data_IF_365390340108
#
_entry.id   IF_365390340108
#
_cell.length_a   1.000
_cell.length_b   1.000
_cell.length_c   1.000
_cell.angle_alpha   90.00
_cell.angle_beta   90.00
_cell.angle_gamma   90.00
#
_symmetry.space_group_name_H-M   'P 1'
#
loop_
_entity.id
_entity.type
_entity.pdbx_description
1 polymer ?
#
# COMPACT_ATOMS: atom_id res chain seq x y z
N UNK A 1 5.22 -12.76 10.94
CA UNK A 1 4.06 -12.91 12.02
C UNK A 1 2.89 -12.07 11.44
N UNK A 2 1.72 -12.37 11.22
CA UNK A 2 0.52 -11.34 10.23
C UNK A 2 -0.23 -11.61 11.78
N UNK A 3 -0.89 -10.22 12.09
CA UNK A 3 -1.64 -9.91 12.96
C UNK A 3 -2.85 -9.83 11.81
N UNK A 4 -4.53 -10.50 12.69
CA UNK A 4 -5.94 -10.21 12.47
C UNK A 4 -6.80 -9.71 13.43
N UNK A 5 -7.31 -8.09 13.48
CA UNK A 5 -8.01 -7.60 14.25
C UNK A 5 -9.37 -7.08 13.89
N UNK A 6 -10.42 -7.02 14.28
CA UNK A 6 -11.48 -6.05 14.41
C UNK A 6 -11.33 -5.18 15.57
N UNK A 7 -12.18 -3.65 14.71
CA UNK A 7 -12.41 -2.73 15.13
C UNK A 7 -13.89 -2.56 16.14
N UNK A 8 -13.95 -2.14 16.60
CA UNK A 8 -14.98 -2.14 17.96
C UNK A 8 -16.09 -0.95 16.78
N UNK A 9 -17.33 -1.18 16.74
CA UNK A 9 -18.68 -0.20 16.74
C UNK A 9 -18.24 0.88 16.59
N UNK A 10 -18.59 2.03 15.95
CA UNK A 10 -18.71 3.23 16.24
C UNK A 10 -19.25 4.10 17.15
N UNK A 11 -20.43 3.58 17.34
CA UNK A 11 -21.22 3.27 18.92
C UNK A 11 -20.58 3.20 20.21
N UNK A 12 -19.59 2.40 20.24
CA UNK A 12 -18.41 1.70 21.15
C UNK A 12 -17.34 3.02 21.69
N UNK A 13 -17.65 4.36 21.57
CA UNK A 13 -16.70 5.15 21.70
C UNK A 13 -15.04 5.23 22.42
N UNK A 14 -15.65 4.13 24.15
CA UNK A 14 -14.71 3.87 25.26
C UNK A 14 -13.90 3.10 24.29
N UNK A 15 -14.26 2.17 23.74
CA UNK A 15 -13.69 1.03 23.18
C UNK A 15 -12.80 1.08 22.03
N UNK A 16 -13.30 2.14 21.16
CA UNK A 16 -12.68 2.46 20.21
C UNK A 16 -11.06 3.22 20.72
N UNK A 17 -11.06 4.37 21.85
CA UNK A 17 -9.60 4.49 22.19
C UNK A 17 -8.91 2.85 22.79
N UNK A 18 -9.40 2.23 23.27
CA UNK A 18 -8.60 1.07 23.80
C UNK A 18 -8.32 0.50 22.73
N UNK A 19 -8.73 0.10 21.65
CA UNK A 19 -8.64 -0.17 20.23
C UNK A 19 -7.32 0.33 19.76
N UNK A 20 -7.53 1.57 19.35
CA UNK A 20 -6.18 1.85 18.68
C UNK A 20 -5.29 1.70 19.54
N UNK A 21 -4.92 2.04 20.97
CA UNK A 21 -3.53 1.61 21.74
C UNK A 21 -3.19 0.69 21.87
N UNK A 22 -4.24 -0.68 21.56
CA UNK A 22 -4.09 -2.12 21.62
C UNK A 22 -3.68 -2.22 19.92
N UNK A 23 -3.80 -1.29 18.90
CA UNK A 23 -3.47 -1.71 18.01
C UNK A 23 -1.85 -0.95 17.44
N UNK A 24 -1.94 -0.16 18.65
CA UNK A 24 -0.42 0.80 17.94
C UNK A 24 0.70 -0.65 19.15
N UNK A 25 0.10 -1.22 19.96
CA UNK A 25 0.85 -1.90 20.47
C UNK A 25 1.57 -2.98 19.23
N UNK A 26 0.48 -3.92 18.67
CA UNK A 26 0.38 -4.76 18.20
C UNK A 26 1.23 -4.33 16.50
N UNK A 27 1.82 -3.26 16.43
CA UNK A 27 2.32 -3.20 15.19
C UNK A 27 3.73 -3.25 15.43
N UNK A 28 4.12 -2.83 16.59
CA UNK A 28 5.26 -2.97 17.15
C UNK A 28 5.97 -4.26 17.36
N UNK A 29 5.14 -4.99 17.17
CA UNK A 29 5.22 -6.60 17.15
C UNK A 29 5.19 -7.66 16.46
N UNK A 30 4.66 -7.33 15.21
CA UNK A 30 3.55 -8.00 14.15
C UNK A 30 4.00 -7.05 12.82
N UNK A 31 4.69 -8.21 12.03
CA UNK A 31 5.06 -7.50 10.82
C UNK A 31 4.28 -6.82 9.71
N UNK A 32 3.06 -7.54 9.59
CA UNK A 32 1.74 -6.88 9.21
C UNK A 32 0.50 -7.00 10.03
N UNK A 33 -0.14 -6.09 10.13
CA UNK A 33 -1.84 -6.41 10.64
C UNK A 33 -2.88 -5.95 9.62
N UNK A 34 -3.64 -7.07 9.73
CA UNK A 34 -4.85 -7.15 8.71
C UNK A 34 -6.05 -6.26 9.92
N UNK A 35 -6.57 -5.32 9.34
CA UNK A 35 -7.70 -4.82 9.95
C UNK A 35 -8.68 -4.59 9.64
N UNK A 36 -10.00 -5.45 10.56
CA UNK A 36 -11.37 -5.52 9.87
C UNK A 36 -12.66 -4.53 10.83
N UNK A 37 -12.61 -3.88 9.69
CA UNK A 37 -14.25 -2.54 10.27
C UNK A 37 -15.26 -3.18 10.89
N UNK A 38 -15.56 -3.44 12.28
CA UNK A 38 -17.17 -3.83 12.42
C UNK A 38 -18.45 -3.01 11.93
N UNK A 39 -17.83 -1.87 11.53
CA UNK A 39 -18.95 -1.13 11.79
C UNK A 39 -19.47 -1.39 10.31
N UNK A 40 -18.99 -1.99 9.21
CA UNK A 40 -18.91 -2.53 8.31
C UNK A 40 -19.91 -3.73 8.28
N UNK A 41 -19.99 -4.28 9.06
CA UNK A 41 -21.07 -5.34 8.86
C UNK A 41 -22.78 -4.65 9.07
N UNK A 42 -22.81 -3.26 9.08
CA UNK A 42 -24.01 -2.88 9.81
C UNK A 42 -24.24 -2.26 8.18
N UNK A 43 -22.96 -2.30 7.13
CA UNK A 43 -23.53 -1.74 5.83
C UNK A 43 -23.84 -2.72 4.95
N UNK A 44 -23.60 -4.22 5.40
CA UNK A 44 -23.15 -5.43 4.25
C UNK A 44 -24.60 -6.51 4.75
N UNK A 45 -25.15 -6.56 6.18
CA UNK A 45 -26.09 -7.24 6.85
C UNK A 45 -26.72 -6.63 7.93
N UNK A 46 -27.22 -5.18 7.47
CA UNK A 46 -28.17 -4.65 8.51
C UNK A 46 -29.50 -5.25 9.59
N UNK A 47 -29.83 -6.56 8.79
CA UNK A 47 -31.27 -6.53 9.03
C UNK A 47 -30.54 -8.00 9.92
N UNK A 48 -29.73 -8.68 9.74
CA UNK A 48 -29.38 -9.86 10.64
C UNK A 48 -29.00 -9.71 12.38
N UNK A 49 -29.88 -10.70 12.74
CA UNK A 49 -28.99 -10.88 14.04
C UNK A 49 -27.50 -10.76 14.54
N UNK A 50 -27.41 -9.89 15.86
CA UNK A 50 -26.05 -9.79 16.15
C UNK A 50 -25.02 -10.27 16.30
N UNK A 51 -25.70 -11.75 16.50
CA UNK A 51 -24.58 -13.25 16.28
C UNK A 51 -24.59 -14.07 14.99
N UNK A 52 -25.48 -13.57 14.53
CA UNK A 52 -25.35 -13.92 12.64
C UNK A 52 -24.27 -13.17 12.26
N UNK A 53 -24.53 -11.74 12.21
CA UNK A 53 -23.36 -10.35 11.87
C UNK A 53 -21.90 -10.52 12.11
N UNK A 54 -21.85 -11.16 13.31
CA UNK A 54 -20.46 -11.31 13.66
C UNK A 54 -19.77 -12.49 12.77
N UNK A 55 -20.41 -13.80 13.12
CA UNK A 55 -20.23 -15.13 12.10
C UNK A 55 -19.95 -14.91 11.40
N UNK A 56 -20.36 -14.01 10.06
CA UNK A 56 -20.03 -13.27 8.77
C UNK A 56 -18.51 -12.48 8.58
N UNK A 57 -18.06 -12.13 10.23
CA UNK A 57 -17.13 -11.61 10.06
C UNK A 57 -16.04 -13.06 10.58
N UNK A 58 -16.26 -13.97 11.58
CA UNK A 58 -15.50 -14.91 11.44
C UNK A 58 -15.35 -16.12 10.09
N UNK A 59 -16.16 -15.58 9.11
CA UNK A 59 -15.91 -16.53 8.44
C UNK A 59 -14.72 -15.47 7.13
N UNK A 60 -15.41 -14.84 7.13
CA UNK A 60 -14.02 -13.66 6.57
C UNK A 60 -12.52 -13.81 6.88
N UNK A 61 -12.34 -14.40 8.44
CA UNK A 61 -11.01 -14.14 8.78
C UNK A 61 -10.69 -15.46 8.46
N UNK A 62 -11.85 -16.60 8.54
CA UNK A 62 -11.12 -18.29 8.18
C UNK A 62 -11.02 -17.91 6.57
N UNK A 63 -11.60 -17.50 5.97
CA UNK A 63 -11.12 -17.27 4.53
C UNK A 63 -10.16 -16.82 4.03
N UNK A 64 -9.80 -15.89 4.85
CA UNK A 64 -8.60 -14.86 4.80
C UNK A 64 -7.47 -15.98 4.79
N UNK A 65 -7.54 -16.09 6.26
CA UNK A 65 -6.43 -16.85 6.66
C UNK A 65 -6.16 -18.43 5.74
N UNK A 66 -7.53 -18.88 5.47
CA UNK A 66 -7.51 -19.86 4.25
C UNK A 66 -6.61 -19.86 2.85
N UNK A 67 -7.21 -18.37 2.37
CA UNK A 67 -6.79 -17.77 1.03
C UNK A 67 -5.13 -17.31 1.43
N UNK A 68 -4.60 -16.83 2.19
CA UNK A 68 -3.24 -16.81 2.53
C UNK A 68 -2.09 -18.17 2.30
N UNK A 69 -2.90 -19.09 3.01
CA UNK A 69 -2.30 -20.30 3.27
C UNK A 69 -2.32 -20.82 2.10
N UNK A 70 -3.28 -21.35 1.25
CA UNK A 70 -3.59 -21.72 0.50
C UNK A 70 -2.87 -21.40 -0.96
N UNK A 71 -2.56 -19.75 -1.21
CA UNK A 71 -1.75 -19.20 -1.77
C UNK A 71 0.10 -19.56 -1.71
N UNK A 72 0.64 -20.05 -0.43
CA UNK A 72 2.01 -20.61 -0.59
C UNK A 72 1.73 -22.19 -0.78
N UNK A 73 0.85 -22.80 0.15
CA UNK A 73 0.77 -24.08 0.34
C UNK A 73 0.63 -25.07 -1.65
N UNK A 74 -0.37 -24.53 -2.18
CA UNK A 74 -1.02 -25.36 -3.05
C UNK A 74 -0.52 -24.14 -4.51
N UNK A 75 -0.01 -25.58 -5.10
CA UNK A 75 0.23 -25.06 -6.64
C UNK A 75 -0.36 -24.32 -7.45
N UNK A 76 0.25 -23.37 -7.81
CA UNK A 76 -0.53 -22.01 -8.76
C UNK A 76 0.05 -22.55 -9.99
N UNK A 77 -0.82 -21.93 -11.40
CA UNK A 77 -0.06 -21.90 -12.78
C UNK A 77 0.63 -20.95 -13.06
N UNK A 78 0.81 -19.86 -12.10
CA UNK A 78 1.44 -18.50 -11.80
C UNK A 78 2.05 -19.09 -10.06
N UNK A 79 2.67 -19.83 -9.68
CA UNK A 79 3.03 -19.87 -9.04
C UNK A 79 3.67 -18.42 -7.71
N UNK A 80 3.14 -18.38 -6.66
CA UNK A 80 3.80 -17.67 -5.87
C UNK A 80 4.89 -18.44 -4.38
N UNK A 81 6.14 -17.86 -4.46
CA UNK A 81 6.71 -18.34 -3.89
C UNK A 81 6.98 -17.74 -1.51
N UNK A 82 7.46 -17.95 -1.20
CA UNK A 82 6.75 -17.95 0.30
C UNK A 82 8.27 -16.37 0.46
N UNK A 83 9.45 -16.45 -0.39
CA UNK A 83 9.60 -15.13 -0.25
C UNK A 83 9.27 -13.72 -1.06
N UNK A 84 8.35 -13.95 -1.87
CA UNK A 84 7.70 -12.92 -2.31
C UNK A 84 6.49 -12.69 -1.45
N UNK A 85 5.90 -13.43 -1.12
CA UNK A 85 4.45 -13.42 -0.05
C UNK A 85 5.41 -12.41 1.27
N UNK A 86 6.63 -13.38 1.77
CA UNK A 86 7.11 -12.47 2.83
C UNK A 86 7.89 -11.13 2.64
N UNK A 87 8.29 -10.64 1.80
CA UNK A 87 8.79 -9.25 1.35
C UNK A 87 7.11 -8.09 1.31
N UNK A 88 5.83 -8.85 0.94
CA UNK A 88 4.89 -8.13 1.14
C UNK A 88 4.95 -7.93 2.03
N UNK A 89 4.96 -8.81 3.00
CA UNK A 89 3.99 -8.91 4.16
C UNK A 89 4.93 -8.03 5.18
N UNK A 90 6.56 -8.12 5.00
CA UNK A 90 7.19 -7.36 5.76
C UNK A 90 7.44 -5.99 5.00
N UNK A 91 6.33 -5.57 4.20
CA UNK A 91 6.61 -3.90 3.96
C UNK A 91 6.31 -3.02 4.93
N UNK A 92 5.44 -3.34 6.56
CA UNK A 92 5.79 -3.06 7.34
C UNK A 92 3.85 -2.55 7.54
N UNK A 93 3.67 -2.39 8.75
CA UNK A 93 2.27 -1.36 8.92
C UNK A 93 0.78 -1.92 8.65
N UNK A 94 -0.32 -1.43 7.91
CA UNK A 94 -1.54 -1.96 8.19
C UNK A 94 -1.65 -2.55 6.62
N UNK A 95 -2.21 -3.40 6.85
CA UNK A 95 -2.92 -4.42 5.63
C UNK A 95 -4.10 -4.31 5.46
N UNK A 96 -4.35 -4.12 4.09
CA UNK A 96 -6.09 -4.23 3.51
C UNK A 96 -6.31 -4.98 2.61
N UNK A 97 -6.97 -6.05 2.91
CA UNK A 97 -7.37 -7.57 1.94
C UNK A 97 -8.90 -6.94 1.06
N UNK A 98 -8.54 -7.49 -0.17
CA UNK A 98 -9.77 -7.35 -1.30
C UNK A 98 -10.16 -8.59 -1.63
N UNK A 99 -11.29 -9.43 -1.46
CA UNK A 99 -12.09 -10.26 -1.75
C UNK A 99 -13.42 -9.83 -2.75
N UNK A 100 -13.06 -10.81 -4.21
CA UNK A 100 -14.22 -10.77 -5.07
C UNK A 100 -14.41 -11.82 -5.53
N UNK A 101 -15.56 -12.56 -5.73
CA UNK A 101 -16.04 -13.19 -6.82
C UNK A 101 -17.37 -13.26 -7.67
N UNK A 102 -16.87 -13.54 -9.58
CA UNK A 102 -17.89 -13.12 -10.03
C UNK A 102 -18.24 -14.67 -10.84
N UNK A 103 -18.97 -14.63 -11.56
CA UNK A 103 -19.23 -15.77 -12.63
C UNK A 103 -20.18 -15.18 -13.75
N UNK A 104 -20.04 -14.12 -13.80
CA UNK A 104 -20.38 -12.85 -15.31
C UNK A 104 -19.88 -13.45 -16.14
N UNK A 105 -20.23 -13.14 -17.65
CA UNK A 105 -19.77 -13.23 -18.73
C UNK A 105 -18.34 -12.35 -18.91
N UNK A 106 -18.31 -11.04 -17.63
CA UNK A 106 -17.34 -10.07 -18.34
C UNK A 106 -16.75 -10.02 -16.64
N UNK A 107 -16.12 -11.18 -16.56
CA UNK A 107 -15.10 -11.68 -15.45
C UNK A 107 -14.24 -10.81 -14.79
N UNK A 108 -13.28 -10.03 -15.47
CA UNK A 108 -12.54 -9.18 -15.31
C UNK A 108 -13.02 -7.82 -14.60
N UNK A 109 -14.11 -7.32 -15.20
CA UNK A 109 -14.69 -6.03 -14.88
C UNK A 109 -15.56 -6.26 -13.49
N UNK A 110 -16.35 -7.35 -13.60
CA UNK A 110 -17.27 -7.31 -12.60
C UNK A 110 -16.28 -8.25 -11.53
N UNK A 111 -15.38 -8.69 -10.82
CA UNK A 111 -14.93 -9.51 -10.35
C UNK A 111 -13.65 -8.31 -9.89
N UNK A 112 -13.50 -7.09 -10.58
CA UNK A 112 -12.25 -6.07 -9.32
C UNK A 112 -13.67 -5.42 -9.25
N UNK A 113 -15.18 -5.29 -9.31
CA UNK A 113 -16.25 -3.92 -8.84
C UNK A 113 -16.93 -5.16 -7.91
N UNK A 114 -16.55 -6.33 -7.86
CA UNK A 114 -17.01 -6.93 -6.21
C UNK A 114 -16.16 -6.81 -5.68
N UNK A 115 -14.95 -7.07 -5.59
CA UNK A 115 -13.53 -6.76 -4.70
C UNK A 115 -13.20 -5.30 -4.00
N UNK A 116 -13.81 -4.47 -5.04
CA UNK A 116 -13.72 -3.44 -4.65
C UNK A 116 -14.98 -2.09 -3.57
N UNK A 117 -15.72 -2.78 -4.14
CA UNK A 117 -17.27 -2.53 -2.93
C UNK A 117 -17.38 -3.52 -2.42
N UNK A 118 -16.08 -4.72 -1.98
CA UNK A 118 -16.58 -6.02 -1.07
C UNK A 118 -16.96 -4.86 0.86
N UNK A 119 -17.66 -5.09 1.42
CA UNK A 119 -18.34 -4.69 1.93
C UNK A 119 -17.64 -4.20 3.18
N UNK A 120 -16.37 -4.81 3.89
CA UNK A 120 -15.43 -4.83 4.77
C UNK A 120 -14.49 -4.09 4.00
N UNK A 121 -14.11 -2.97 3.32
CA UNK A 121 -13.16 -2.45 2.29
C UNK A 121 -13.55 -1.09 2.27
N UNK A 122 -13.37 -0.18 3.17
CA UNK A 122 -13.23 1.28 2.63
C UNK A 122 -12.41 1.90 3.43
N UNK A 123 -11.15 1.21 3.03
CA UNK A 123 -9.73 1.83 4.02
C UNK A 123 -9.07 2.50 2.57
N UNK A 124 -9.17 3.52 2.19
CA UNK A 124 -8.39 3.83 1.31
C UNK A 124 -6.50 3.34 0.73
N UNK A 125 -6.44 2.66 0.18
CA UNK A 125 -5.19 2.12 -0.32
C UNK A 125 -4.49 2.57 -1.42
N UNK A 126 -5.10 3.77 -1.79
CA UNK A 126 -4.09 4.72 -2.80
C UNK A 126 -3.04 4.89 -1.75
N UNK A 127 -1.44 5.02 -2.53
CA UNK A 127 -0.56 4.69 -2.30
C UNK A 127 0.14 4.10 -1.24
N UNK A 128 -0.53 2.80 -1.38
CA UNK A 128 -0.31 1.09 -0.80
C UNK A 128 1.42 0.92 -1.18
N UNK A 129 2.75 1.06 -0.79
CA UNK A 129 3.67 0.68 -1.00
C UNK A 129 3.99 -1.47 -1.62
N UNK A 130 3.00 -2.08 -1.01
CA UNK A 130 2.78 -2.93 -1.61
C UNK A 130 1.71 -3.75 -1.56
N UNK A 131 1.58 -4.50 -2.99
CA UNK A 131 0.64 -5.42 -3.59
C UNK A 131 0.85 -7.13 -3.54
N UNK A 132 -0.22 -7.97 -3.31
CA UNK A 132 -0.19 -9.00 -3.55
C UNK A 132 -1.52 -9.77 -4.15
N UNK A 133 -1.62 -10.43 -5.40
CA UNK A 133 -2.71 -10.40 -6.17
C UNK A 133 -3.19 -12.10 -6.27
N UNK A 134 -3.82 -12.60 -5.64
CA UNK A 134 -4.56 -14.01 -6.69
C UNK A 134 -5.58 -14.36 -6.80
N UNK A 135 -5.32 -14.73 -8.03
CA UNK A 135 -6.86 -15.19 -8.84
C UNK A 135 -6.95 -16.73 -8.76
N UNK A 136 -7.68 -17.02 -8.70
CA UNK A 136 -8.44 -18.37 -8.59
C UNK A 136 -9.28 -18.69 -10.20
N UNK A 137 -9.54 -19.21 -10.93
CA UNK A 137 -10.29 -19.50 -11.65
C UNK A 137 -10.38 -20.80 -11.77
N UNK A 138 -11.54 -20.88 -13.30
CA UNK A 138 -11.54 -22.07 -14.36
C UNK A 138 -10.64 -22.48 -14.82
N UNK A 139 -10.75 -23.95 -15.61
CA UNK A 139 -10.35 -23.94 -16.46
C UNK A 139 -10.87 -23.05 -18.02
N UNK A 140 -11.30 -22.22 -17.89
CA UNK A 140 -11.44 -21.23 -18.73
C UNK A 140 -11.19 -19.93 -18.46
N UNK A 141 -10.21 -19.90 -17.44
CA UNK A 141 -9.63 -18.46 -17.23
C UNK A 141 -8.41 -18.55 -18.17
N UNK A 142 -8.31 -17.24 -18.32
CA UNK A 142 -7.29 -17.01 -19.87
C UNK A 142 -6.28 -15.88 -19.50
N UNK A 143 -5.22 -16.09 -19.53
CA UNK A 143 -4.08 -15.30 -19.29
C UNK A 143 -4.15 -13.81 -19.14
N UNK A 144 -5.14 -13.37 -20.48
CA UNK A 144 -5.54 -11.81 -20.57
C UNK A 144 -6.42 -11.80 -19.21
N UNK A 145 -7.41 -12.60 -18.93
CA UNK A 145 -8.64 -11.64 -17.92
C UNK A 145 -7.48 -11.76 -17.06
N UNK A 146 -6.78 -13.05 -16.25
CA UNK A 146 -6.03 -12.97 -14.94
C UNK A 146 -5.09 -11.40 -14.86
N UNK A 147 -4.33 -11.25 -16.21
CA UNK A 147 -3.84 -10.25 -15.89
C UNK A 147 -4.55 -8.52 -15.99
N UNK A 148 -5.68 -8.54 -17.13
CA UNK A 148 -6.22 -7.30 -16.48
C UNK A 148 -6.86 -7.56 -15.53
N UNK A 149 -7.23 -8.49 -14.60
CA UNK A 149 -7.45 -8.25 -13.03
C UNK A 149 -6.66 -8.29 -12.41
N UNK A 150 -5.51 -7.69 -12.59
CA UNK A 150 -4.00 -7.97 -11.36
C UNK A 150 -3.75 -6.06 -11.72
N UNK A 151 -3.74 -6.22 -13.09
CA UNK A 151 -3.63 -4.57 -13.60
C UNK A 151 -4.56 -3.58 -13.20
N UNK A 152 -5.97 -4.17 -13.04
CA UNK A 152 -6.80 -3.40 -12.68
C UNK A 152 -7.08 -3.03 -11.37
N UNK A 153 -6.87 -4.19 -10.66
CA UNK A 153 -6.61 -4.11 -9.03
C UNK A 153 -5.28 -2.77 -8.56
N UNK A 154 -4.27 -3.21 -9.12
CA UNK A 154 -2.96 -2.57 -8.58
C UNK A 154 -2.84 -1.05 -9.57
N UNK A 155 -3.27 -1.06 -10.14
CA UNK A 155 -3.84 0.31 -11.12
C UNK A 155 -3.40 1.35 -9.96
N UNK A 156 -3.92 1.46 -8.79
CA UNK A 156 -4.16 2.35 -7.68
C UNK A 156 -2.95 2.40 -6.53
N UNK A 157 -2.43 1.72 -6.47
CA UNK A 157 -1.14 1.53 -5.51
C UNK A 157 -0.29 2.70 -6.31
N UNK A 158 1.01 2.60 -5.16
CA UNK A 158 2.10 4.06 -5.85
C UNK A 158 2.67 2.95 -7.14
N UNK A 159 3.38 4.06 -7.88
CA UNK A 159 3.69 3.92 -9.17
C UNK A 159 5.43 2.84 -8.80
N UNK A 160 5.68 2.68 -7.28
CA UNK A 160 7.02 2.39 -7.04
C UNK A 160 6.78 1.18 -6.35
N UNK A 161 5.46 0.70 -6.11
CA UNK A 161 5.00 -0.64 -5.23
C UNK A 161 5.43 -1.87 -5.67
N UNK A 162 5.81 -2.70 -4.39
CA UNK A 162 6.24 -4.14 -4.98
C UNK A 162 4.45 -4.74 -5.46
N UNK A 163 4.99 -5.13 -6.26
CA UNK A 163 3.34 -5.89 -7.08
C UNK A 163 3.83 -7.32 -7.37
N UNK A 164 2.97 -8.46 -6.45
CA UNK A 164 3.58 -9.59 -6.91
C UNK A 164 1.93 -10.46 -6.90
N UNK A 165 1.83 -11.09 -8.42
CA UNK A 165 0.66 -11.72 -8.44
C UNK A 165 0.46 -13.40 -8.91
N UNK A 166 -0.02 -13.80 -8.75
CA UNK A 166 -0.11 -15.30 -8.64
C UNK A 166 -1.59 -15.62 -9.61
N UNK A 167 -1.73 -16.76 -10.27
CA UNK A 167 -2.88 -17.80 -10.99
C UNK A 167 -3.23 -19.17 -10.44
N UNK A 168 -4.19 -19.13 -10.17
CA UNK A 168 -4.72 -20.81 -9.78
C UNK A 168 -5.80 -21.49 -11.04
N UNK A 169 -5.62 -22.46 -11.42
CA UNK A 169 -6.87 -23.25 -12.13
C UNK A 169 -7.49 -23.91 -11.26
N UNK A 170 -8.55 -24.01 -10.84
CA UNK A 170 -9.62 -25.22 -10.30
C UNK A 170 -10.81 -26.04 -10.89
N UNK A 171 -10.81 -26.87 -11.13
CA UNK A 171 -12.14 -26.99 -11.92
C UNK A 171 -13.60 -26.77 -11.47
N UNK A 172 -13.83 -27.01 -9.75
CA UNK A 172 -14.77 -26.07 -9.07
C UNK A 172 -14.92 -25.03 -9.41
N UNK A 173 -14.19 -24.33 -10.22
CA UNK A 173 -14.36 -22.40 -10.35
C UNK A 173 -14.55 -22.38 -12.23
N UNK A 174 -15.16 -23.89 -12.90
CA UNK A 174 -16.07 -23.22 -14.24
C UNK A 174 -16.92 -22.30 -14.14
N UNK A 175 -16.25 -21.49 -15.25
CA UNK A 175 -17.22 -20.41 -15.27
C UNK A 175 -17.26 -19.43 -14.34
N UNK A 176 -16.21 -19.14 -13.61
CA UNK A 176 -16.13 -18.02 -12.28
C UNK A 176 -14.66 -17.93 -12.23
N UNK A 177 -14.41 -16.78 -11.46
CA UNK A 177 -13.51 -16.23 -11.24
C UNK A 177 -13.27 -15.80 -9.79
N UNK A 178 -12.60 -16.04 -9.59
CA UNK A 178 -12.32 -15.19 -7.69
C UNK A 178 -10.93 -14.77 -7.34
N UNK A 179 -10.63 -13.40 -7.19
CA UNK A 179 -9.66 -12.92 -6.94
C UNK A 179 -9.25 -12.63 -5.05
N UNK A 180 -8.62 -12.61 -4.54
CA UNK A 180 -7.87 -12.14 -3.42
C UNK A 180 -6.49 -11.65 -3.51
N UNK A 181 -6.49 -10.21 -3.17
CA UNK A 181 -5.46 -9.06 -2.74
C UNK A 181 -5.17 -8.82 -1.85
N UNK A 182 -3.90 -8.23 -1.17
CA UNK A 182 -3.41 -7.66 0.08
C UNK A 182 -2.92 -6.71 -0.52
N UNK A 183 -3.32 -5.60 0.15
CA UNK A 183 -2.64 -4.19 -0.39
C UNK A 183 -1.92 -4.32 1.29
N UNK A 184 -0.54 -4.02 1.32
CA UNK A 184 0.46 -3.63 2.29
C UNK A 184 0.96 -1.99 2.50
N UNK A 185 1.17 -1.66 3.68
CA UNK A 185 1.92 -0.06 3.76
C UNK A 185 0.93 0.54 3.45
N UNK A 186 -0.58 0.39 3.46
CA UNK A 186 -1.94 1.76 3.34
C UNK A 186 -1.41 3.00 4.98
N UNK A 187 -1.34 3.68 4.27
CA UNK A 187 -1.22 5.26 4.95
C UNK A 187 -2.61 5.60 4.86
N UNK A 188 -3.78 4.94 5.69
CA UNK A 188 -5.06 5.25 5.99
C UNK A 188 -5.41 6.45 7.39
N UNK A 189 -5.93 7.05 7.28
CA UNK A 189 -6.28 7.75 8.39
C UNK A 189 -6.73 7.70 9.52
N UNK A 190 -7.75 6.68 8.85
CA UNK A 190 -9.36 6.24 9.87
C UNK A 190 -8.18 4.71 10.35
N UNK A 191 -7.21 4.56 10.10
CA UNK A 191 -6.49 2.97 11.00
C UNK A 191 -5.47 3.56 11.42
N UNK A 192 -4.84 4.55 11.26
CA UNK A 192 -3.19 4.55 11.68
C UNK A 192 -3.84 5.85 13.15
N UNK A 193 -4.85 6.17 13.29
CA UNK A 193 -4.97 6.91 14.52
C UNK A 193 -4.65 8.55 14.28
N UNK A 194 -4.83 9.53 15.42
CA UNK A 194 -4.54 10.52 15.07
C UNK A 194 -2.88 11.08 15.72
N UNK A 195 -2.39 9.88 16.07
CA UNK A 195 -1.20 9.98 17.03
C UNK A 195 0.01 9.73 15.37
N UNK A 196 0.07 8.57 14.34
CA UNK A 196 0.76 8.38 13.48
C UNK A 196 0.59 9.49 12.58
N UNK A 197 -0.91 9.92 12.20
CA UNK A 197 -0.85 11.06 10.83
C UNK A 197 0.13 12.40 11.92
N UNK A 198 0.03 12.67 13.08
CA UNK A 198 0.93 13.87 13.51
C UNK A 198 2.68 13.72 13.47
N UNK A 199 3.12 11.95 13.35
CA UNK A 199 4.57 11.77 12.93
C UNK A 199 4.36 11.59 11.44
N UNK A 200 3.64 11.19 10.85
CA UNK A 200 3.74 11.59 9.10
C UNK A 200 3.55 12.67 8.39
N UNK A 201 3.20 13.60 9.11
CA UNK A 201 2.69 14.95 8.88
C UNK A 201 3.84 15.54 9.34
N UNK A 202 4.73 15.45 10.90
CA UNK A 202 5.62 16.18 11.22
C UNK A 202 7.22 15.60 10.22
N UNK A 203 7.19 14.71 9.95
CA UNK A 203 8.19 13.91 8.73
C UNK A 203 7.83 14.24 7.80
N UNK A 204 6.83 15.33 7.08
CA UNK A 204 7.00 15.39 5.78
C UNK A 204 6.90 16.89 5.70
N UNK A 205 6.69 17.43 7.14
CA UNK A 205 7.67 18.74 7.08
C UNK A 205 8.74 19.04 7.39
N UNK A 206 9.17 18.31 8.37
CA UNK A 206 10.76 18.15 8.56
C UNK A 206 11.87 17.73 6.94
N UNK A 207 10.99 17.35 6.17
CA UNK A 207 12.07 16.89 5.25
C UNK A 207 11.94 18.14 4.41
N UNK A 208 10.61 18.75 4.08
CA UNK A 208 10.32 20.16 3.35
C UNK A 208 11.30 21.28 3.57
N UNK A 209 11.39 21.38 5.13
CA UNK A 209 12.44 22.09 6.10
C UNK A 209 13.31 22.01 5.45
N UNK A 210 14.09 21.29 5.08
CA UNK A 210 15.42 20.62 5.03
C UNK A 210 16.02 21.35 3.16
N UNK A 211 14.80 21.71 2.39
CA UNK A 211 15.34 22.09 1.18
C UNK A 211 15.60 23.76 1.34
N UNK A 212 15.31 24.37 2.08
CA UNK A 212 15.11 26.09 2.18
C UNK A 212 16.99 26.33 3.08
N UNK A 213 17.81 25.20 3.60
CA UNK A 213 18.89 25.91 4.24
C UNK A 213 19.83 25.00 3.47
N UNK A 214 20.17 25.52 2.62
CA UNK A 214 21.67 25.75 2.05
C UNK A 214 21.54 26.86 0.84
N UNK A 215 21.83 28.43 1.43
CA UNK A 215 23.03 29.16 0.82
C UNK A 215 22.92 30.16 0.97
N UNK A 216 23.65 30.52 3.08
CA UNK A 216 23.87 31.61 3.64
C UNK A 216 25.49 31.76 3.39
N UNK A 217 26.18 32.09 2.60
CA UNK A 217 27.40 32.41 2.88
C UNK A 217 28.28 33.63 4.04
N UNK A 218 28.07 33.11 5.16
CA UNK A 218 28.70 33.73 6.31
C UNK A 218 30.39 34.36 6.07
N UNK A 219 30.47 35.67 5.48
CA UNK A 219 32.25 35.58 5.48
C UNK A 219 32.96 35.52 6.83
N UNK A 220 34.57 35.54 6.88
CA UNK A 220 35.10 35.03 8.33
C UNK A 220 35.98 36.20 8.32
N UNK A 221 35.59 36.16 10.15
CA UNK A 221 36.12 37.51 10.75
C UNK A 221 37.63 37.08 10.84
N UNK A 222 38.24 38.44 10.64
CA UNK A 222 39.60 38.84 10.66
C UNK A 222 40.42 38.41 11.90
N UNK A 223 41.58 37.75 12.51
CA UNK A 223 42.14 37.60 13.51
C UNK A 223 43.42 37.10 13.43
N UNK A 224 44.69 38.10 13.68
CA UNK A 224 45.57 38.33 13.48
C UNK A 224 46.86 37.45 13.40
N UNK A 225 47.59 36.96 12.82
CA UNK A 225 49.03 37.15 13.17
C UNK A 225 49.92 35.62 11.65
N UNK A 226 51.01 36.66 11.45
CA UNK A 226 51.99 36.03 11.20
C UNK A 226 52.87 35.15 10.07
N UNK A 227 53.38 35.42 9.37
CA UNK A 227 54.67 34.71 9.12
C UNK A 227 54.13 34.33 7.47
N UNK A 228 54.77 34.73 6.06
CA UNK A 228 56.55 34.41 5.38
C UNK A 228 55.71 33.82 4.27
N UNK A 229 56.32 34.29 2.72
CA UNK A 229 57.25 33.69 1.86
C UNK A 229 55.91 33.39 0.69
N UNK A 230 56.41 34.35 -0.44
CA UNK A 230 56.73 33.96 -1.74
C UNK A 230 55.84 33.57 -3.10
N UNK A 231 55.78 34.92 -3.29
CA UNK A 231 55.36 35.13 -5.16
C UNK A 231 54.40 34.23 -5.75
N UNK A 232 53.44 34.81 -6.67
CA UNK A 232 52.92 34.17 -7.76
C UNK A 232 52.03 34.36 -8.29
N UNK A 233 51.70 35.81 -9.13
CA UNK A 233 51.01 36.62 -9.64
C UNK A 233 50.28 35.43 -10.91
N UNK A 234 49.00 35.11 -10.95
CA UNK A 234 48.35 34.36 -12.46
C UNK A 234 47.23 35.26 -12.54
N UNK A 235 46.89 35.76 -13.72
CA UNK A 235 46.12 36.45 -14.09
C UNK A 235 44.52 35.69 -14.28
N UNK A 236 43.37 36.55 -14.21
CA UNK A 236 42.32 36.33 -14.40
C UNK A 236 41.87 36.28 -15.43
N UNK A 237 41.13 34.93 -16.60
CA UNK A 237 40.20 35.32 -18.08
C UNK A 237 38.87 34.99 -17.01
N UNK A 238 37.96 35.99 -17.15
CA UNK A 238 37.02 36.47 -17.11
C UNK A 238 36.05 35.92 -18.67
N UNK A 239 35.78 34.69 -18.92
CA UNK A 239 35.13 34.30 -19.66
C UNK A 239 33.87 34.17 -19.98
N UNK A 240 33.31 35.19 -20.61
CA UNK A 240 32.08 35.77 -20.68
C UNK A 240 31.45 34.27 -21.75
N UNK A 241 31.01 33.94 -21.64
CA UNK A 241 29.52 32.88 -22.74
C UNK A 241 28.88 33.59 -23.12
N UNK A 242 28.81 33.89 -24.54
CA UNK A 242 28.26 34.46 -25.45
C UNK A 242 26.97 33.97 -25.53
N UNK A 243 25.65 34.42 -25.45
CA UNK A 243 24.37 33.37 -25.97
C UNK A 243 24.32 33.48 -27.68
N UNK A 244 24.79 32.51 -28.30
CA UNK A 244 23.86 32.00 -29.60
C UNK A 244 22.84 31.76 -29.33
N UNK A 245 21.88 32.53 -30.10
CA UNK A 245 21.02 32.44 -30.75
C UNK A 245 20.53 31.90 -31.86
N UNK A 246 20.65 30.40 -32.60
CA UNK A 246 19.90 30.28 -33.48
C UNK A 246 19.46 28.75 -33.67
N UNK A 247 18.10 28.51 -33.68
CA UNK A 247 17.43 27.54 -34.54
C UNK A 247 16.21 27.45 -33.90
N UNK A 248 15.27 28.13 -33.87
CA UNK A 248 13.78 27.48 -33.04
C UNK A 248 13.26 26.41 -33.16
N UNK A 249 12.78 25.83 -32.58
CA UNK A 249 11.91 25.09 -32.05
C UNK A 249 11.81 24.35 -30.90
N UNK A 250 10.93 24.95 -30.36
CA UNK A 250 10.16 24.60 -29.17
C UNK A 250 9.51 23.15 -29.08
N UNK A 251 10.09 22.36 -27.84
CA UNK A 251 9.74 20.97 -28.13
C UNK A 251 9.62 20.34 -26.76
N UNK A 252 8.19 20.57 -25.68
CA UNK A 252 8.41 20.82 -24.32
C UNK A 252 8.32 19.02 -24.16
N UNK A 253 8.69 18.59 -23.41
CA UNK A 253 8.52 16.64 -22.72
C UNK A 253 8.56 17.16 -21.36
#
# INVERSE_FOLDING_TARGET
VVGMVSTPFNVERARTVKAEEGLEKLRGEADSIIVLDNNRLLDYVPNLPIGKAFSVMDQIIAETVKGISETITQPSLINLDYADMTSIMNQGGVAVMLVGETQDKNKTKEVVNDAMNHPLLDVDYRGASGGLVHITGGPDLTLKEAEGIAQSITERLEASANVIWGARIQDEYKGKVRVMAIMTGVQSAQILGPTTQKQADASRQAIESVGDEEFASTPPTQGAGGGGGGIGVGETDGGRSEVERNNGLDVVR
#
